data_IF_021300598248
#
_entry.id   IF_021300598248
#
_cell.length_a   1.000
_cell.length_b   1.000
_cell.length_c   1.000
_cell.angle_alpha   90.00
_cell.angle_beta   90.00
_cell.angle_gamma   90.00
#
_symmetry.space_group_name_H-M   'P 1'
#
loop_
_entity.id
_entity.type
_entity.pdbx_description
1 polymer ?
#
# COMPACT_ATOMS: atom_id res chain seq x y z
N UNK A 1 9.33 -45.66 1.59
CA UNK A 1 10.12 -45.45 0.62
C UNK A 1 9.58 -44.61 -0.79
N UNK A 2 9.30 -43.64 -0.92
CA UNK A 2 8.35 -43.60 -2.35
C UNK A 2 9.10 -42.20 -2.78
N UNK A 3 9.64 -42.18 -3.97
CA UNK A 3 10.99 -41.90 -4.39
C UNK A 3 9.62 -40.53 -5.57
N UNK A 4 10.33 -39.52 -5.17
CA UNK A 4 9.51 -38.35 -6.04
C UNK A 4 10.16 -37.63 -6.74
N UNK A 5 10.04 -37.67 -8.06
CA UNK A 5 10.93 -37.47 -9.65
C UNK A 5 10.61 -36.31 -9.69
N UNK A 6 11.54 -35.03 -9.21
CA UNK A 6 11.09 -33.39 -10.09
C UNK A 6 11.32 -33.58 -10.97
N UNK A 7 10.62 -32.94 -11.65
CA UNK A 7 10.73 -32.88 -13.09
C UNK A 7 11.01 -31.31 -13.57
N UNK A 8 12.30 -30.45 -13.83
CA UNK A 8 12.80 -29.42 -14.21
C UNK A 8 12.02 -29.05 -15.72
N UNK A 9 11.19 -28.05 -15.50
CA UNK A 9 10.76 -27.58 -16.57
C UNK A 9 11.60 -26.57 -17.18
N UNK A 10 12.48 -26.50 -18.37
CA UNK A 10 13.36 -25.45 -18.94
C UNK A 10 12.56 -24.52 -19.58
N UNK A 11 12.12 -22.90 -18.94
CA UNK A 11 11.79 -22.06 -20.13
C UNK A 11 12.34 -21.72 -20.77
N UNK A 12 12.37 -21.92 -22.58
CA UNK A 12 13.48 -20.97 -22.77
C UNK A 12 12.71 -19.41 -23.41
N UNK A 13 13.84 -18.59 -22.95
CA UNK A 13 12.80 -17.18 -23.62
C UNK A 13 13.48 -17.15 -24.67
N UNK A 14 12.55 -16.75 -25.66
CA UNK A 14 12.76 -16.73 -27.07
C UNK A 14 13.03 -15.01 -27.37
N UNK A 15 14.18 -14.27 -27.33
CA UNK A 15 14.20 -13.01 -27.68
C UNK A 15 13.73 -12.90 -28.93
N UNK A 16 12.93 -11.90 -29.63
CA UNK A 16 12.81 -11.10 -30.96
C UNK A 16 14.33 -10.51 -31.43
N UNK A 17 14.62 -10.90 -32.16
CA UNK A 17 15.99 -11.00 -33.09
C UNK A 17 15.67 -9.71 -34.18
N UNK A 18 15.75 -8.00 -33.62
CA UNK A 18 15.47 -7.34 -34.87
C UNK A 18 16.99 -7.21 -35.92
N UNK A 19 16.49 -6.92 -37.35
CA UNK A 19 17.24 -7.51 -38.37
C UNK A 19 18.34 -6.40 -38.68
N UNK A 20 19.59 -6.40 -38.30
CA UNK A 20 20.63 -5.67 -38.17
C UNK A 20 20.56 -4.78 -40.05
N UNK A 21 19.89 -4.11 -41.00
CA UNK A 21 20.31 -3.06 -41.99
C UNK A 21 21.65 -2.81 -42.69
N UNK A 22 21.85 -4.35 -43.24
CA UNK A 22 23.68 -3.86 -43.81
C UNK A 22 23.39 -2.42 -45.10
N UNK A 23 24.31 -2.05 -44.97
CA UNK A 23 25.12 -0.61 -46.19
C UNK A 23 25.97 -1.41 -47.01
N UNK A 24 25.19 -1.41 -48.31
CA UNK A 24 26.62 -0.81 -48.70
C UNK A 24 25.78 -1.02 -50.86
N UNK A 25 25.86 0.05 -51.27
CA UNK A 25 25.68 0.20 -52.70
C UNK A 25 25.62 1.54 -53.20
N UNK A 26 26.69 2.72 -53.64
CA UNK A 26 26.79 3.54 -54.51
C UNK A 26 26.45 3.31 -56.19
N UNK A 27 25.10 3.56 -56.61
CA UNK A 27 25.29 3.66 -58.10
C UNK A 27 24.15 5.18 -58.43
N UNK A 28 24.78 5.88 -59.49
CA UNK A 28 24.41 7.08 -59.85
C UNK A 28 23.35 6.56 -60.72
N UNK A 29 21.78 7.21 -61.00
CA UNK A 29 21.17 7.24 -61.73
C UNK A 29 19.40 8.03 -61.79
N UNK A 30 19.11 9.23 -62.39
CA UNK A 30 18.22 9.82 -62.82
C UNK A 30 16.74 9.68 -62.19
N UNK A 31 16.71 11.04 -61.77
CA UNK A 31 15.38 11.95 -61.41
C UNK A 31 13.80 10.68 -61.43
N UNK A 32 13.70 10.34 -60.64
CA UNK A 32 12.08 10.64 -60.17
C UNK A 32 11.61 10.85 -58.99
N UNK A 33 10.56 11.76 -58.49
CA UNK A 33 9.99 12.15 -57.00
C UNK A 33 9.25 11.30 -56.82
N UNK A 34 9.84 9.90 -56.33
CA UNK A 34 8.89 8.94 -55.98
C UNK A 34 9.09 9.31 -53.91
N UNK A 35 7.78 9.64 -53.88
CA UNK A 35 7.18 9.78 -52.66
C UNK A 35 7.34 8.69 -51.94
N UNK A 36 8.15 8.45 -51.17
CA UNK A 36 8.94 7.52 -49.97
C UNK A 36 7.85 7.53 -48.55
N UNK A 37 6.69 7.33 -49.04
CA UNK A 37 5.72 7.36 -47.35
C UNK A 37 6.70 6.61 -46.34
N UNK A 38 7.68 7.06 -45.42
CA UNK A 38 8.63 6.22 -44.66
C UNK A 38 7.34 6.04 -43.53
N UNK A 39 6.44 4.95 -43.50
CA UNK A 39 5.71 4.89 -42.09
C UNK A 39 6.44 4.34 -41.33
N UNK A 40 6.71 5.38 -40.28
CA UNK A 40 6.98 5.54 -38.80
C UNK A 40 6.45 4.28 -38.24
N UNK A 41 6.82 2.80 -38.63
CA UNK A 41 6.20 2.07 -37.26
C UNK A 41 6.72 2.46 -36.04
N UNK A 42 6.07 3.25 -35.28
CA UNK A 42 6.26 3.11 -33.90
C UNK A 42 6.01 1.83 -33.62
N UNK A 43 7.18 0.93 -32.83
CA UNK A 43 7.70 0.32 -31.94
C UNK A 43 7.21 1.17 -30.89
N UNK A 44 6.12 0.61 -30.08
CA UNK A 44 5.46 1.01 -28.96
C UNK A 44 6.13 -0.36 -28.06
N UNK A 45 6.71 -0.09 -27.28
CA UNK A 45 7.18 -0.80 -26.40
C UNK A 45 6.37 -1.05 -25.41
N UNK A 46 6.09 -2.47 -25.02
CA UNK A 46 5.02 -3.09 -24.03
C UNK A 46 5.10 -1.87 -22.92
N UNK A 47 4.19 -1.54 -22.42
CA UNK A 47 3.96 -1.13 -21.12
C UNK A 47 4.77 -1.69 -19.63
N UNK A 48 5.79 -0.99 -19.18
CA UNK A 48 6.14 -1.95 -17.75
C UNK A 48 5.14 -1.87 -17.17
N UNK A 49 5.60 -3.61 -16.49
CA UNK A 49 4.45 -4.25 -15.80
C UNK A 49 4.52 -3.74 -13.90
N UNK A 50 3.30 -3.76 -13.99
CA UNK A 50 3.31 -2.93 -12.09
C UNK A 50 3.37 -4.40 -11.36
N UNK A 51 4.39 -4.08 -10.53
CA UNK A 51 5.11 -5.60 -9.29
C UNK A 51 4.56 -4.85 -7.63
N UNK A 52 4.62 -3.82 -7.46
CA UNK A 52 4.07 -3.44 -6.50
C UNK A 52 3.41 -3.78 -5.50
N UNK A 53 3.46 -5.16 -4.17
CA UNK A 53 2.18 -5.02 -3.94
C UNK A 53 1.77 -4.16 -2.60
N UNK A 54 0.29 -3.22 -2.86
CA UNK A 54 0.03 -2.34 -1.94
C UNK A 54 -0.98 -2.71 -0.93
N UNK A 55 -1.06 -2.22 0.23
CA UNK A 55 -2.14 -2.10 0.64
C UNK A 55 -2.80 -1.08 1.95
N UNK A 56 -3.77 -0.87 1.94
CA UNK A 56 -4.84 0.00 2.39
C UNK A 56 -5.50 -0.18 3.64
N UNK A 57 -5.04 0.06 4.82
CA UNK A 57 -5.59 0.34 5.83
C UNK A 57 -6.27 1.62 6.39
N UNK A 58 -7.85 1.68 6.89
CA UNK A 58 -8.49 2.56 6.44
C UNK A 58 -9.45 2.87 8.18
N UNK A 59 -9.23 3.56 9.21
CA UNK A 59 -9.53 3.92 10.46
C UNK A 59 -11.25 3.88 10.39
N UNK A 60 -12.27 3.49 10.72
CA UNK A 60 -13.55 3.40 10.66
C UNK A 60 -13.92 3.69 12.37
N UNK A 61 -12.81 3.77 13.02
CA UNK A 61 -13.37 4.34 14.45
C UNK A 61 -13.80 6.07 14.55
N UNK A 62 -14.42 6.43 16.13
CA UNK A 62 -15.09 7.77 16.11
C UNK A 62 -13.97 9.13 15.84
N UNK A 63 -12.63 8.76 16.16
CA UNK A 63 -11.63 9.89 15.57
C UNK A 63 -11.86 10.23 13.53
N UNK A 64 -12.01 8.83 13.15
CA UNK A 64 -12.37 9.08 12.00
C UNK A 64 -13.61 9.62 11.11
N UNK A 65 -14.15 10.23 11.90
CA UNK A 65 -15.53 10.16 11.54
C UNK A 65 -14.79 12.12 11.77
N UNK A 66 -16.08 13.23 10.79
CA UNK A 66 -15.38 14.92 10.53
C UNK A 66 -16.43 15.34 11.95
N UNK A 67 -15.74 14.75 12.87
CA UNK A 67 -16.18 16.27 14.10
C UNK A 67 -15.34 16.78 14.60
N UNK A 68 -15.39 17.98 15.55
CA UNK A 68 -14.83 19.00 15.82
C UNK A 68 -13.32 19.24 15.99
N UNK A 69 -13.23 17.91 16.53
CA UNK A 69 -11.85 17.42 16.95
C UNK A 69 -11.67 15.94 16.55
N UNK A 70 -11.81 15.07 15.28
CA UNK A 70 -11.56 14.49 14.66
C UNK A 70 -11.00 14.97 13.57
N UNK A 71 -10.41 13.52 12.89
CA UNK A 71 -9.38 13.61 11.83
C UNK A 71 -10.86 13.32 10.62
N UNK A 72 -10.78 13.93 9.25
CA UNK A 72 -11.50 12.84 8.19
C UNK A 72 -11.28 12.41 7.35
N UNK A 73 -11.10 10.80 8.22
CA UNK A 73 -10.82 9.45 7.28
C UNK A 73 -10.95 9.55 5.93
N UNK A 74 -12.10 9.82 5.44
CA UNK A 74 -12.50 9.73 4.21
C UNK A 74 -12.15 10.86 3.59
N UNK A 75 -12.18 12.20 3.49
CA UNK A 75 -11.21 13.33 2.67
C UNK A 75 -10.08 12.73 2.45
N UNK A 76 -9.27 12.43 3.74
CA UNK A 76 -7.74 12.26 3.57
C UNK A 76 -7.59 11.08 2.58
N UNK A 77 -8.77 9.59 2.67
CA UNK A 77 -8.39 8.86 1.67
C UNK A 77 -8.84 8.98 0.39
N UNK A 78 -9.68 10.15 0.01
CA UNK A 78 -10.07 10.56 -1.40
C UNK A 78 -8.94 11.48 -2.07
N UNK A 79 -8.32 11.97 -1.05
CA UNK A 79 -7.12 12.74 -1.36
C UNK A 79 -5.42 12.09 -1.61
N UNK A 80 -5.53 11.05 -0.41
CA UNK A 80 -4.24 10.33 -0.77
C UNK A 80 -4.41 8.97 -1.53
N UNK A 81 -5.49 8.49 -1.56
CA UNK A 81 -5.30 7.24 -2.19
C UNK A 81 -4.84 7.02 -3.46
N UNK A 82 -5.60 7.84 -4.58
CA UNK A 82 -4.93 8.20 -6.17
C UNK A 82 -3.71 8.05 -6.25
N UNK A 83 -2.71 9.03 -6.06
CA UNK A 83 -1.60 9.13 -5.50
C UNK A 83 -1.09 8.29 -4.97
N UNK A 84 -1.11 7.77 -3.99
CA UNK A 84 -0.36 6.65 -3.48
C UNK A 84 -0.16 5.68 -4.59
N UNK A 85 -1.44 4.69 -4.89
CA UNK A 85 -1.35 3.79 -5.89
C UNK A 85 -0.92 4.03 -7.12
N UNK A 86 -0.49 5.43 -7.67
CA UNK A 86 0.20 5.89 -9.11
C UNK A 86 1.80 5.49 -8.89
N UNK A 87 1.98 6.81 -7.94
CA UNK A 87 3.44 7.11 -7.35
C UNK A 87 4.34 5.99 -6.79
N UNK A 88 3.77 4.81 -6.27
CA UNK A 88 3.97 3.60 -5.67
C UNK A 88 4.06 2.54 -6.72
N UNK A 89 3.62 3.07 -7.91
CA UNK A 89 3.55 1.76 -8.85
C UNK A 89 2.86 0.12 -8.53
N UNK A 90 2.21 0.32 -7.97
CA UNK A 90 0.76 -0.63 -7.19
C UNK A 90 0.34 -1.47 -8.52
N UNK A 91 1.08 -2.60 -8.53
CA UNK A 91 0.55 -3.82 -9.42
C UNK A 91 -0.87 -4.06 -8.69
N UNK A 92 -0.82 -4.30 -7.21
CA UNK A 92 -2.23 -4.68 -6.63
C UNK A 92 -2.25 -4.19 -5.61
N UNK A 93 -3.88 -4.03 -4.76
CA UNK A 93 -4.09 -3.39 -3.64
C UNK A 93 -4.93 -4.66 -2.65
N UNK A 94 -4.43 -4.33 -1.79
CA UNK A 94 -5.41 -4.79 -0.42
C UNK A 94 -6.00 -3.88 0.52
N UNK A 95 -6.95 -4.75 1.14
CA UNK A 95 -7.59 -3.51 2.13
C UNK A 95 -7.50 -4.01 3.58
N UNK A 96 -8.10 -3.46 4.71
CA UNK A 96 -7.90 -3.94 6.05
C UNK A 96 -8.45 -2.67 6.67
N UNK A 97 -9.68 -2.91 7.26
CA UNK A 97 -10.41 -2.13 8.50
C UNK A 97 -9.77 -2.19 9.51
N UNK A 98 -9.70 -0.58 10.54
CA UNK A 98 -9.45 -0.17 11.95
C UNK A 98 -10.65 -0.08 12.37
N UNK A 99 -10.77 -1.07 13.66
CA UNK A 99 -12.06 -1.31 14.06
C UNK A 99 -11.85 -1.70 15.79
N UNK A 100 -12.30 -1.96 16.27
CA UNK A 100 -12.90 -2.06 17.76
C UNK A 100 -11.81 -3.50 17.89
N UNK A 101 -11.59 -4.36 16.76
CA UNK A 101 -11.05 -5.65 16.83
C UNK A 101 -10.71 -5.89 15.88
N UNK A 102 -9.81 -4.79 14.74
CA UNK A 102 -9.20 -5.50 13.89
C UNK A 102 -9.12 -6.48 13.16
N UNK A 103 -8.58 -7.10 13.52
CA UNK A 103 -7.96 -8.57 12.86
C UNK A 103 -9.33 -9.60 12.71
N UNK A 104 -10.26 -9.47 14.23
CA UNK A 104 -11.07 -10.17 13.84
C UNK A 104 -12.62 -9.53 13.05
N UNK A 105 -12.30 -8.62 12.56
CA UNK A 105 -13.59 -7.63 11.94
C UNK A 105 -13.87 -8.45 10.56
N UNK A 106 -15.22 -8.35 10.35
CA UNK A 106 -16.14 -9.18 9.59
C UNK A 106 -15.81 -8.59 7.99
N UNK A 107 -15.46 -7.08 8.45
CA UNK A 107 -14.89 -6.16 7.26
C UNK A 107 -14.44 -6.49 6.04
N UNK A 108 -14.76 -7.08 4.60
CA UNK A 108 -13.77 -7.47 3.74
C UNK A 108 -14.31 -6.73 2.49
N UNK A 109 -13.11 -6.41 1.66
CA UNK A 109 -13.30 -5.82 0.42
C UNK A 109 -12.42 -6.87 -0.37
N UNK A 110 -12.74 -7.04 -1.86
CA UNK A 110 -11.64 -8.26 -2.31
C UNK A 110 -10.83 -7.54 -2.70
N UNK A 111 -9.38 -7.79 -3.18
CA UNK A 111 -8.19 -7.39 -3.55
C UNK A 111 -8.72 -6.74 -5.18
N UNK A 112 -7.94 -5.40 -5.37
CA UNK A 112 -7.90 -5.26 -6.72
C UNK A 112 -6.67 -5.40 -7.35
N UNK A 113 -7.10 -6.01 -8.63
CA UNK A 113 -5.38 -5.72 -9.34
C UNK A 113 -5.50 -4.29 -10.61
N UNK A 114 -4.05 -3.99 -10.59
CA UNK A 114 -4.46 -2.83 -10.58
C UNK A 114 -3.41 -2.39 -12.29
N UNK A 115 -3.25 -3.67 -12.31
CA UNK A 115 -2.22 -4.10 -13.58
C UNK A 115 -2.56 -5.18 -14.34
N UNK A 116 -3.96 -5.00 -14.50
CA UNK A 116 -4.97 -5.94 -15.56
C UNK A 116 -4.17 -6.70 -16.46
N UNK A 117 -4.65 -7.91 -17.00
CA UNK A 117 -3.88 -8.13 -18.48
C UNK A 117 -4.72 -7.80 -19.26
N UNK A 118 -3.95 -7.09 -20.31
CA UNK A 118 -4.33 -6.23 -21.98
C UNK A 118 -4.46 -7.08 -23.34
N UNK A 119 -5.36 -6.48 -23.94
CA UNK A 119 -4.94 -7.27 -25.25
C UNK A 119 -3.90 -5.85 -25.95
N UNK A 120 -3.34 -6.79 -26.96
CA UNK A 120 -2.81 -5.57 -28.16
C UNK A 120 -3.23 -4.32 -28.58
N UNK A 121 -4.80 -4.45 -28.89
CA UNK A 121 -5.21 -2.91 -29.64
C UNK A 121 -6.34 -2.47 -28.11
N UNK A 122 -5.43 -2.60 -26.54
CA UNK A 122 -6.03 -2.17 -25.14
C UNK A 122 -5.43 -1.34 -25.03
N UNK A 123 -5.74 0.08 -24.54
CA UNK A 123 -5.15 1.34 -23.79
C UNK A 123 -4.95 1.02 -22.50
N UNK A 124 -3.35 0.43 -21.69
CA UNK A 124 -3.05 -0.16 -20.51
C UNK A 124 -3.52 0.96 -19.01
N UNK A 125 -3.05 2.16 -19.95
CA UNK A 125 -2.88 3.23 -19.18
C UNK A 125 -4.49 3.03 -18.34
N UNK A 126 -4.75 3.48 -19.93
CA UNK A 126 -6.80 3.58 -19.20
C UNK A 126 -7.54 2.82 -18.18
N UNK A 127 -6.88 1.03 -18.43
CA UNK A 127 -7.09 0.14 -17.91
C UNK A 127 -6.85 0.24 -16.25
N UNK A 128 -5.47 0.99 -16.13
CA UNK A 128 -4.44 1.06 -14.62
C UNK A 128 -5.48 2.20 -14.38
N UNK A 129 -6.35 3.34 -14.65
CA UNK A 129 -6.65 4.40 -13.87
C UNK A 129 -8.17 4.08 -13.71
N UNK A 130 -9.08 3.14 -14.45
CA UNK A 130 -10.09 2.31 -14.46
C UNK A 130 -9.75 2.03 -12.63
N UNK A 131 -8.83 0.69 -12.69
CA UNK A 131 -8.63 -0.27 -12.11
C UNK A 131 -8.14 0.72 -10.67
N UNK A 132 -7.78 1.67 -10.88
CA UNK A 132 -7.22 2.20 -9.32
C UNK A 132 -8.69 3.15 -8.93
N UNK A 133 -9.68 3.54 -9.77
CA UNK A 133 -10.93 4.41 -9.64
C UNK A 133 -11.98 2.67 -8.80
N UNK A 134 -11.50 1.92 -9.52
CA UNK A 134 -12.26 0.34 -8.08
C UNK A 134 -11.81 0.34 -7.40
N UNK A 135 -10.55 0.29 -6.88
CA UNK A 135 -9.74 0.47 -6.02
C UNK A 135 -9.91 1.62 -4.82
N UNK A 136 -10.44 3.00 -5.24
CA UNK A 136 -11.17 4.29 -4.39
C UNK A 136 -12.20 3.54 -4.07
N UNK A 137 -13.09 2.96 -5.23
CA UNK A 137 -14.27 2.63 -4.48
C UNK A 137 -14.44 1.92 -3.22
N UNK A 138 -13.49 0.03 -3.35
CA UNK A 138 -13.33 -0.17 -2.44
C UNK A 138 -12.64 -0.20 -0.90
N UNK A 139 -11.75 0.97 -1.29
CA UNK A 139 -11.58 1.46 0.06
C UNK A 139 -12.85 2.37 0.82
N UNK A 140 -13.30 3.13 0.02
CA UNK A 140 -14.40 4.19 1.20
C UNK A 140 -15.43 2.52 1.68
N UNK A 141 -15.85 1.99 0.83
CA UNK A 141 -16.27 0.77 1.24
C UNK A 141 -15.77 -0.09 2.39
N UNK A 142 -14.94 -0.53 2.41
CA UNK A 142 -14.03 -0.76 3.92
C UNK A 142 -14.52 0.02 4.82
N UNK A 143 -14.10 1.66 4.87
CA UNK A 143 -14.19 2.46 5.52
C UNK A 143 -15.67 2.68 6.07
N UNK A 144 -16.56 2.81 5.18
CA UNK A 144 -18.41 2.54 5.36
C UNK A 144 -18.13 1.00 6.36
N UNK A 145 -18.07 0.10 6.16
CA UNK A 145 -18.23 -1.11 6.93
C UNK A 145 -17.39 -1.23 8.40
N UNK A 146 -16.00 -0.50 8.33
CA UNK A 146 -15.24 -0.20 9.58
C UNK A 146 -15.85 0.84 10.66
N UNK A 147 -16.85 1.59 9.70
CA UNK A 147 -17.94 2.66 11.15
C UNK A 147 -19.24 2.38 11.32
N UNK A 148 -19.72 1.26 10.77
CA UNK A 148 -20.74 0.62 11.05
C UNK A 148 -20.48 -0.42 12.00
N UNK A 149 -19.05 -1.38 12.28
CA UNK A 149 -18.86 -1.93 13.40
C UNK A 149 -18.17 -1.64 14.70
N UNK A 150 -17.96 -2.13 15.72
CA UNK A 150 -17.98 -1.82 17.05
C UNK A 150 -16.73 -0.13 17.17
N UNK A 151 -16.93 0.83 17.93
CA UNK A 151 -16.26 1.32 18.23
C UNK A 151 -15.24 1.23 18.70
N UNK A 152 -13.83 1.78 18.48
CA UNK A 152 -12.29 1.22 18.81
C UNK A 152 -11.84 1.48 18.00
N UNK A 153 -10.25 1.56 18.26
CA UNK A 153 -9.11 2.19 16.88
C UNK A 153 -8.21 1.05 17.57
N UNK A 154 -7.74 -0.41 17.58
CA UNK A 154 -7.31 -1.09 17.26
C UNK A 154 -6.52 -1.28 15.64
N UNK A 155 -5.10 -0.17 15.84
CA UNK A 155 -4.75 0.04 15.00
C UNK A 155 -3.55 -1.32 14.71
N UNK A 156 -2.76 -1.42 15.79
CA UNK A 156 -2.07 -2.44 15.79
C UNK A 156 -2.52 -3.75 15.14
N UNK A 157 -4.01 -4.27 15.38
CA UNK A 157 -4.14 -5.34 14.35
C UNK A 157 -4.63 -4.81 13.24
N UNK A 158 -5.29 -3.66 13.19
CA UNK A 158 -4.97 -3.33 11.94
C UNK A 158 -3.73 -3.40 10.56
N UNK A 159 -2.98 -3.30 10.96
CA UNK A 159 -1.19 -3.33 10.50
C UNK A 159 -1.16 -5.20 10.32
N UNK A 160 -1.48 -5.71 11.56
CA UNK A 160 -0.99 -7.09 11.18
C UNK A 160 -2.11 -7.96 10.67
N UNK A 161 -3.54 -7.63 9.97
CA UNK A 161 -4.24 -7.92 9.38
C UNK A 161 -3.53 -7.65 8.22
N UNK A 162 -3.65 -6.20 7.60
CA UNK A 162 -2.95 -6.30 6.12
C UNK A 162 -1.64 -6.87 5.80
N UNK A 163 -0.43 -7.07 6.92
CA UNK A 163 0.60 -7.67 6.60
C UNK A 163 0.31 -9.09 6.30
N UNK A 164 -0.82 -9.83 6.63
CA UNK A 164 -1.19 -11.02 6.25
C UNK A 164 -1.88 -11.31 5.51
N UNK A 165 -1.99 -10.02 4.46
CA UNK A 165 -2.72 -10.46 3.28
C UNK A 165 -1.21 -10.25 2.41
N UNK A 166 -0.31 -9.23 2.60
CA UNK A 166 1.05 -9.41 1.63
C UNK A 166 1.59 -10.21 1.49
N UNK A 167 2.48 -10.74 -0.13
CA UNK A 167 3.15 -11.69 0.08
C UNK A 167 4.36 -11.76 0.80
N UNK A 168 5.33 -12.70 1.10
CA UNK A 168 6.56 -12.41 1.98
C UNK A 168 7.37 -12.83 1.02
N UNK A 169 7.12 -12.83 0.16
CA UNK A 169 9.15 -13.06 -0.84
C UNK A 169 8.70 -11.53 -1.84
N UNK A 170 9.35 -11.18 -2.72
CA UNK A 170 9.40 -10.26 -3.68
C UNK A 170 9.85 -8.57 -3.17
N UNK A 171 9.55 -7.57 -3.93
CA UNK A 171 9.26 -6.23 -3.75
C UNK A 171 8.52 -5.34 -2.20
N UNK A 172 9.54 -5.02 -1.48
CA UNK A 172 9.30 -4.83 0.06
C UNK A 172 7.46 -3.70 -0.24
N UNK A 173 6.20 -4.51 0.01
CA UNK A 173 5.20 -4.09 0.10
C UNK A 173 5.15 -2.71 -0.02
N UNK A 174 3.99 -1.77 0.27
CA UNK A 174 3.70 -0.16 0.15
C UNK A 174 2.42 -0.68 1.09
N UNK A 175 2.27 0.65 2.17
CA UNK A 175 0.95 0.77 3.29
C UNK A 175 0.72 2.21 3.54
N UNK A 176 -0.58 2.18 2.88
CA UNK A 176 -1.26 3.68 2.99
C UNK A 176 -2.21 3.29 4.35
N UNK A 177 -1.75 4.18 5.42
CA UNK A 177 -2.67 4.29 6.81
C UNK A 177 -3.27 5.21 7.04
N UNK A 178 -4.51 5.14 6.39
CA UNK A 178 -5.55 6.40 6.57
C UNK A 178 -6.13 6.30 8.07
N UNK A 179 -5.16 6.86 9.26
CA UNK A 179 -5.61 6.69 10.81
C UNK A 179 -4.90 7.87 11.78
N UNK A 180 -5.38 8.45 12.15
CA UNK A 180 -4.53 9.37 13.60
C UNK A 180 -3.77 8.40 14.61
N UNK A 181 -4.02 7.04 14.20
CA UNK A 181 -3.23 6.28 14.83
C UNK A 181 -3.26 6.28 16.53
N UNK A 182 -4.47 6.86 16.75
CA UNK A 182 -4.71 6.60 18.12
C UNK A 182 -5.20 4.61 18.56
N UNK A 183 -4.45 4.21 19.46
CA UNK A 183 -4.87 2.78 19.74
C UNK A 183 -5.88 2.96 21.06
N UNK A 184 -6.80 2.59 20.95
CA UNK A 184 -8.09 2.73 21.31
C UNK A 184 -8.99 1.71 21.23
N UNK A 185 -8.10 0.61 21.96
CA UNK A 185 -9.57 -0.83 21.83
C UNK A 185 -9.75 -1.23 23.09
N UNK A 186 -11.04 -2.22 23.36
CA UNK A 186 -11.17 -2.53 24.54
C UNK A 186 -10.32 -3.22 25.89
N UNK A 187 -9.02 -3.67 25.20
CA UNK A 187 -7.90 -4.10 26.48
C UNK A 187 -6.81 -2.71 26.62
N UNK A 188 -6.54 -2.05 25.53
CA UNK A 188 -5.38 -0.99 25.39
C UNK A 188 -5.79 0.39 24.99
N UNK A 189 -5.45 1.18 25.59
CA UNK A 189 -5.63 2.74 25.10
C UNK A 189 -4.23 3.71 25.40
N UNK A 190 -4.09 4.02 24.44
CA UNK A 190 -2.43 4.69 24.24
C UNK A 190 -3.13 6.02 25.17
N UNK A 191 -1.70 6.38 25.69
CA UNK A 191 -1.69 7.57 26.71
C UNK A 191 -2.59 7.38 28.19
N UNK A 192 -3.54 6.20 28.34
CA UNK A 192 -3.83 6.29 29.72
C UNK A 192 -3.42 6.14 30.49
N UNK A 193 -3.16 6.87 31.72
CA UNK A 193 -2.58 6.84 32.85
C UNK A 193 -0.88 7.02 32.86
N UNK A 194 -0.98 7.62 31.69
CA UNK A 194 0.76 8.03 31.23
C UNK A 194 1.54 7.07 30.83
N UNK A 195 0.86 5.90 30.19
CA UNK A 195 1.73 4.78 29.68
C UNK A 195 2.76 4.95 28.93
N UNK A 196 2.64 6.04 28.08
CA UNK A 196 3.88 6.24 26.83
C UNK A 196 4.69 7.60 27.41
N UNK A 197 4.43 8.07 28.89
CA UNK A 197 4.78 9.75 29.23
C UNK A 197 6.35 9.18 29.20
N UNK A 198 6.69 8.51 30.13
CA UNK A 198 8.24 8.51 29.75
C UNK A 198 8.80 7.14 28.80
N UNK A 199 10.23 7.52 28.36
CA UNK A 199 11.03 6.12 28.07
C UNK A 199 10.60 4.63 28.64
N UNK A 200 11.04 4.92 29.95
CA UNK A 200 10.88 3.61 30.54
C UNK A 200 9.45 2.91 30.54
N UNK A 201 8.65 3.95 30.36
CA UNK A 201 7.17 3.59 30.74
C UNK A 201 6.68 3.34 29.24
N UNK A 202 7.01 3.53 27.97
CA UNK A 202 6.84 3.32 26.48
C UNK A 202 7.51 2.17 26.01
N UNK A 203 8.88 1.44 26.94
CA UNK A 203 9.37 0.75 26.44
C UNK A 203 8.28 -0.53 27.47
N UNK A 204 7.80 -0.53 28.47
CA UNK A 204 7.49 -1.52 29.13
C UNK A 204 5.74 -1.48 28.49
N UNK A 205 5.63 -0.78 28.32
CA UNK A 205 3.71 -1.02 27.33
C UNK A 205 3.95 -1.25 25.93
N UNK A 206 5.23 -1.02 25.46
CA UNK A 206 5.67 -1.84 24.07
C UNK A 206 5.91 -3.56 24.26
N UNK A 207 6.67 -4.02 24.98
CA UNK A 207 7.25 -5.09 25.41
C UNK A 207 5.70 -6.15 26.06
N UNK A 208 4.76 -5.46 27.54
CA UNK A 208 3.67 -5.73 26.97
C UNK A 208 3.08 -5.99 25.93
N UNK A 209 2.40 -5.62 24.89
CA UNK A 209 2.06 -5.29 23.57
C UNK A 209 2.51 -6.30 23.04
N UNK A 210 3.37 -6.25 22.41
CA UNK A 210 4.47 -7.52 21.82
C UNK A 210 4.01 -8.71 22.15
N UNK A 211 4.22 -9.18 24.01
CA UNK A 211 4.18 -10.11 24.84
C UNK A 211 2.90 -10.79 24.53
N UNK A 212 1.88 -9.73 23.90
CA UNK A 212 0.42 -10.53 24.55
C UNK A 212 -0.35 -10.67 23.13
N UNK A 213 0.41 -9.94 21.79
CA UNK A 213 -0.23 -9.77 20.45
C UNK A 213 0.39 -10.05 19.70
N UNK A 214 1.90 -10.28 19.63
CA UNK A 214 2.81 -10.20 18.96
C UNK A 214 3.43 -9.03 18.08
N UNK A 215 4.26 -8.93 17.64
CA UNK A 215 4.46 -7.75 16.30
C UNK A 215 4.05 -7.97 15.05
N UNK A 216 3.01 -6.09 14.58
CA UNK A 216 2.72 -6.63 13.26
C UNK A 216 3.66 -7.30 11.89
N UNK A 217 3.20 -8.12 11.29
CA UNK A 217 4.30 -8.64 10.52
C UNK A 217 4.55 -7.82 9.38
N UNK A 218 5.15 -6.49 9.38
CA UNK A 218 5.32 -5.70 8.50
C UNK A 218 6.62 -5.00 7.83
N UNK A 219 7.43 -5.94 8.76
CA UNK A 219 9.28 -5.80 8.37
C UNK A 219 9.31 -5.97 7.06
N UNK A 220 10.15 -4.65 6.77
CA UNK A 220 10.53 -4.40 5.45
C UNK A 220 9.77 -3.71 4.42
N UNK A 221 8.62 -3.68 5.38
CA UNK A 221 7.31 -2.48 4.62
C UNK A 221 7.70 -0.80 4.59
N UNK A 222 7.20 -0.58 3.62
CA UNK A 222 7.27 1.29 3.61
C UNK A 222 6.05 1.58 4.34
N UNK A 223 5.36 2.30 5.54
CA UNK A 223 4.35 2.77 6.17
C UNK A 223 4.25 4.25 5.45
N UNK A 224 3.13 4.54 4.71
CA UNK A 224 2.64 5.83 4.49
C UNK A 224 1.52 6.22 5.57
N UNK A 225 1.91 6.82 6.60
CA UNK A 225 0.70 7.20 7.38
C UNK A 225 -0.01 8.57 6.87
N UNK A 226 -1.64 8.96 6.91
CA UNK A 226 -2.05 9.75 6.95
C UNK A 226 -3.09 9.84 8.03
N UNK A 227 -2.77 11.31 8.50
CA UNK A 227 -3.69 11.91 9.25
C UNK A 227 -2.89 11.39 11.63
N UNK A 228 -1.67 11.47 11.01
CA UNK A 228 -0.79 10.58 12.21
C UNK A 228 -0.57 11.30 13.11
N UNK A 229 -0.92 11.44 14.35
CA UNK A 229 -0.82 12.25 15.95
C UNK A 229 -1.63 13.54 15.39
N UNK A 230 -2.95 13.47 14.49
CA UNK A 230 -3.46 15.08 14.49
C UNK A 230 -4.06 15.10 15.98
N UNK A 231 -4.28 14.20 16.19
CA UNK A 231 -5.54 14.35 17.47
C UNK A 231 -4.08 15.14 18.76
N UNK A 232 -3.19 14.95 18.77
CA UNK A 232 -1.99 15.14 19.63
C UNK A 232 -1.82 16.87 18.72
N UNK A 233 -1.91 17.40 17.61
CA UNK A 233 -1.82 18.87 16.96
C UNK A 233 -1.15 20.05 18.21
N UNK A 234 -1.98 19.79 18.92
CA UNK A 234 -2.15 21.13 20.11
C UNK A 234 -1.76 21.21 21.87
N UNK A 235 -1.08 20.07 21.70
CA UNK A 235 -0.35 18.85 22.93
C UNK A 235 1.06 18.55 22.19
N UNK A 236 1.80 19.70 22.74
CA UNK A 236 2.99 19.19 21.83
C UNK A 236 4.24 17.85 22.55
N UNK A 237 3.82 18.23 23.99
CA UNK A 237 4.28 17.15 24.77
C UNK A 237 3.83 15.95 24.54
N UNK A 238 2.47 15.78 24.77
CA UNK A 238 2.01 14.32 24.06
C UNK A 238 2.07 13.77 22.44
N UNK A 239 2.08 14.93 21.25
CA UNK A 239 2.58 14.53 20.17
C UNK A 239 3.95 13.88 20.47
N UNK A 240 4.90 14.85 20.91
CA UNK A 240 6.16 13.87 21.12
C UNK A 240 6.34 12.32 21.97
N UNK A 241 5.61 11.91 22.63
CA UNK A 241 5.27 10.82 23.51
C UNK A 241 4.67 9.88 22.47
N UNK A 242 3.91 10.09 21.54
CA UNK A 242 2.85 9.51 20.52
C UNK A 242 3.63 9.18 19.39
N UNK A 243 4.56 10.42 18.90
CA UNK A 243 5.60 9.69 17.81
C UNK A 243 6.66 8.98 18.13
N UNK A 244 7.59 9.02 19.75
CA UNK A 244 7.97 8.27 20.33
C UNK A 244 8.34 6.93 20.43
N UNK A 245 6.42 6.60 20.76
CA UNK A 245 5.78 5.53 21.03
C UNK A 245 5.83 4.35 19.40
N UNK A 246 5.44 5.48 18.26
CA UNK A 246 5.44 5.02 17.26
C UNK A 246 5.86 4.37 16.25
N UNK A 247 7.54 5.27 16.68
CA UNK A 247 8.38 4.88 16.05
C UNK A 247 9.01 3.67 16.22
N UNK A 248 9.12 3.53 17.71
CA UNK A 248 9.63 2.25 18.56
C UNK A 248 9.45 1.20 17.69
N UNK A 249 7.63 1.46 17.84
CA UNK A 249 6.84 -0.07 17.17
C UNK A 249 7.12 -0.01 15.84
N UNK A 250 7.11 0.81 15.19
CA UNK A 250 7.05 0.75 13.07
C UNK A 250 8.66 0.32 13.13
N UNK A 251 9.46 1.30 13.63
CA UNK A 251 10.57 1.12 12.92
C UNK A 251 11.71 0.69 13.96
N UNK A 252 11.53 0.86 15.34
CA UNK A 252 12.56 0.12 16.13
C UNK A 252 12.39 -1.57 16.19
N UNK A 253 10.81 -2.06 16.77
CA UNK A 253 10.47 -3.49 16.68
C UNK A 253 10.12 -3.94 15.76
N UNK A 254 9.37 -3.20 14.71
CA UNK A 254 8.93 -3.95 13.69
C UNK A 254 9.30 -4.20 12.02
N UNK A 255 10.64 -3.05 12.36
CA UNK A 255 11.66 -3.12 11.24
C UNK A 255 10.72 -2.45 10.37
N UNK A 256 9.77 -1.62 10.06
CA UNK A 256 8.93 -0.88 8.66
C UNK A 256 9.57 0.21 8.83
N UNK A 257 9.68 1.00 7.46
CA UNK A 257 9.87 2.19 7.01
C UNK A 257 8.78 3.25 7.34
N UNK A 258 9.31 4.12 7.95
CA UNK A 258 8.11 5.34 7.81
C UNK A 258 7.83 6.50 6.92
N UNK A 259 7.12 6.64 6.13
CA UNK A 259 7.59 7.62 5.01
C UNK A 259 5.87 8.61 4.96
N UNK A 260 6.32 10.06 5.20
CA UNK A 260 4.77 10.85 5.50
C UNK A 260 4.71 11.82 4.25
N UNK A 261 5.46 11.23 2.90
CA UNK A 261 5.05 11.94 1.58
C UNK A 261 3.36 12.26 1.34
N UNK A 262 2.52 11.91 2.30
CA UNK A 262 1.33 11.60 2.38
C UNK A 262 0.44 12.43 3.26
N UNK A 263 1.21 12.65 4.41
CA UNK A 263 0.88 13.33 5.50
C UNK A 263 -0.01 15.36 5.38
#
# INVERSE_FOLDING_TARGET
MSSSTTRKVTVQSSAPLCPRGSRAGRLLGLLSPAVLLTGLVSCSQPAKALTTPCGVVVDGSGSGNPTKDGFDAKAKLQDALIPFLKDQECGSVDFAPITSTSQSSSCKVEQVDLDPPHGATTDQDKQREQARLLAAKQALKELDCARDDRPGSDVWGGLDRIASKMPTDGPGARLLVVSDFEQADPDFSLGRGGNIATEAKRAQTIDSLVNERGLPGIKGMEVFPVGYGMKYANKPSQQKQFEAFWTEVLEGRAKAHVNTKYQ
#
